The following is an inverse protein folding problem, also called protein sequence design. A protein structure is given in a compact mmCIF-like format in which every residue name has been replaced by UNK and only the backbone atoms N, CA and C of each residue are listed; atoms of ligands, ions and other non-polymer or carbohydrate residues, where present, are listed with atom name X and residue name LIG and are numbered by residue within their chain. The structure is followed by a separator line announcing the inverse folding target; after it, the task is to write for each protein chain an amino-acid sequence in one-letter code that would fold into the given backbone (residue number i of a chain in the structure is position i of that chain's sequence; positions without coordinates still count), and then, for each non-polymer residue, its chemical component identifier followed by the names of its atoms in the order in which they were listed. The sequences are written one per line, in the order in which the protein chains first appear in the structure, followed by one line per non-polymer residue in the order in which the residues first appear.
data_IF_576449354971
#
_entry.id   IF_576449354971
#
_cell.length_a   1.000
_cell.length_b   1.000
_cell.length_c   1.000
_cell.angle_alpha   90.00
_cell.angle_beta   90.00
_cell.angle_gamma   90.00
#
_symmetry.space_group_name_H-M   'P 1'
#
loop_
_entity.id
_entity.type
_entity.pdbx_description
1 polymer ?
#
# COMPACT_ATOMS: atom_id res chain seq x y z
N UNK A 1 -11.51 -11.49 -4.89
CA UNK A 1 -10.04 -11.45 -5.69
C UNK A 1 -9.28 -12.42 -5.11
N UNK A 2 -8.85 -13.37 -5.25
CA UNK A 2 -8.20 -14.34 -5.06
C UNK A 2 -6.82 -13.68 -4.22
N UNK A 3 -6.16 -13.95 -3.09
CA UNK A 3 -5.22 -13.85 -2.81
C UNK A 3 -3.56 -14.45 -3.62
N UNK A 4 -2.94 -14.40 -3.98
CA UNK A 4 -2.57 -15.33 -5.19
C UNK A 4 -1.48 -16.55 -4.68
N UNK A 5 -2.45 -16.67 -3.42
CA UNK A 5 -1.86 -18.08 -2.67
C UNK A 5 0.06 -18.37 -2.87
N UNK A 6 0.39 -17.42 -2.26
CA UNK A 6 1.67 -17.16 -2.09
C UNK A 6 1.86 -17.37 -0.77
N UNK A 7 3.01 -18.40 -0.36
CA UNK A 7 3.21 -18.59 1.67
C UNK A 7 3.15 -17.31 2.13
N UNK A 8 3.91 -16.51 1.58
CA UNK A 8 3.85 -15.06 2.60
C UNK A 8 2.68 -14.24 2.83
N UNK A 9 1.75 -14.53 1.69
CA UNK A 9 0.53 -13.86 2.06
C UNK A 9 -0.04 -13.87 3.42
N UNK A 10 -0.79 -12.85 3.87
CA UNK A 10 -1.14 -13.01 5.27
C UNK A 10 -2.71 -13.98 5.35
N UNK A 11 -2.68 -14.47 6.25
CA UNK A 11 -4.10 -15.02 6.64
C UNK A 11 -5.30 -14.18 6.74
N UNK A 12 -4.52 -13.50 7.71
CA UNK A 12 -5.67 -12.41 8.85
C UNK A 12 -5.81 -10.73 7.50
N UNK A 13 -5.44 -10.94 6.67
CA UNK A 13 -5.81 -10.02 5.16
C UNK A 13 -7.06 -10.24 4.43
N UNK A 14 -7.67 -8.71 4.00
CA UNK A 14 -8.72 -9.05 3.01
C UNK A 14 -7.55 -8.74 1.36
N UNK A 15 -6.92 -9.25 0.70
CA UNK A 15 -6.92 -8.60 -0.40
C UNK A 15 -8.27 -7.73 -1.57
N UNK A 16 -7.56 -6.76 -1.67
CA UNK A 16 -8.73 -6.10 -2.61
C UNK A 16 -7.93 -4.84 -3.64
N UNK A 17 -6.54 -4.99 -3.76
CA UNK A 17 -5.50 -4.78 -5.10
C UNK A 17 -4.34 -5.62 -5.18
N UNK A 18 -3.99 -5.38 -6.67
CA UNK A 18 -2.28 -5.75 -6.64
C UNK A 18 -2.31 -4.98 -7.61
N UNK A 19 -0.81 -4.43 -8.13
CA UNK A 19 0.36 -4.48 -9.07
C UNK A 19 0.54 -5.01 -10.52
N UNK A 20 0.16 -6.31 -10.51
CA UNK A 20 0.12 -7.21 -11.29
C UNK A 20 1.58 -7.25 -11.98
N UNK A 21 2.47 -6.88 -11.32
CA UNK A 21 4.41 -7.39 -11.19
C UNK A 21 4.45 -8.49 -10.02
N UNK A 22 4.80 -9.47 -10.33
CA UNK A 22 5.51 -10.98 -9.69
C UNK A 22 4.71 -10.95 -8.26
N UNK A 23 3.16 -11.12 -8.23
CA UNK A 23 2.34 -11.20 -7.73
C UNK A 23 2.17 -10.33 -6.15
N UNK A 24 2.74 -9.10 -6.67
CA UNK A 24 2.43 -7.78 -5.00
C UNK A 24 1.30 -7.80 -5.11
N UNK A 25 0.73 -7.23 -3.95
CA UNK A 25 -0.51 -7.42 -3.83
C UNK A 25 -1.11 -6.64 -2.46
N UNK A 26 -2.01 -5.85 -2.02
CA UNK A 26 -2.63 -4.90 -1.47
C UNK A 26 -3.64 -5.48 -0.17
N UNK A 27 -3.79 -5.65 0.98
CA UNK A 27 -4.72 -6.81 1.39
C UNK A 27 -5.26 -5.65 3.05
N UNK A 28 -6.42 -5.37 3.40
CA UNK A 28 -6.58 -4.77 4.86
C UNK A 28 -6.29 -5.75 5.50
N UNK A 29 -5.99 -5.42 7.00
CA UNK A 29 -5.36 -6.08 8.02
C UNK A 29 -6.85 -6.49 9.10
N UNK A 30 -7.06 -7.84 9.35
CA UNK A 30 -8.16 -8.05 10.14
C UNK A 30 -9.55 -7.37 9.47
N UNK A 31 -9.70 -6.91 8.31
CA UNK A 31 -10.95 -7.22 7.25
C UNK A 31 -11.93 -8.25 7.70
N UNK A 32 -13.04 -8.03 8.10
CA UNK A 32 -14.07 -8.96 7.94
C UNK A 32 -14.52 -9.03 6.24
N UNK A 33 -14.34 -7.64 6.23
CA UNK A 33 -15.73 -7.72 4.83
C UNK A 33 -14.98 -6.48 3.96
N UNK A 34 -15.21 -6.26 2.79
CA UNK A 34 -15.27 -5.15 2.06
C UNK A 34 -15.68 -3.53 2.91
N UNK A 35 -16.29 -3.64 3.96
CA UNK A 35 -16.48 -2.00 4.27
C UNK A 35 -16.09 -2.28 5.61
N UNK A 36 -14.67 -2.98 5.93
CA UNK A 36 -14.15 -2.82 7.15
C UNK A 36 -12.63 -2.00 6.66
N UNK A 37 -12.46 -1.27 8.13
CA UNK A 37 -11.45 -0.14 8.32
C UNK A 37 -10.02 -0.82 8.63
N UNK A 38 -9.01 -0.63 7.89
CA UNK A 38 -7.54 -1.42 8.39
C UNK A 38 -6.22 -0.85 8.08
N UNK A 39 -5.70 -1.12 8.50
CA UNK A 39 -4.04 -0.94 8.11
C UNK A 39 -4.31 -1.63 6.32
N UNK A 40 -3.52 -0.83 5.59
CA UNK A 40 -3.28 -1.47 4.41
C UNK A 40 -1.70 -2.35 4.32
N UNK A 41 -1.73 -3.53 4.02
CA UNK A 41 -0.57 -4.28 4.59
C UNK A 41 -0.22 -4.45 3.03
N UNK A 42 1.04 -4.21 2.36
CA UNK A 42 1.59 -4.82 0.84
C UNK A 42 2.30 -6.14 1.51
N UNK A 43 2.13 -6.86 0.69
CA UNK A 43 3.04 -8.06 0.88
C UNK A 43 3.40 -8.22 -0.67
N UNK A 44 4.77 -8.39 -0.73
CA UNK A 44 5.65 -8.83 -1.87
C UNK A 44 6.42 -10.18 -2.25
N UNK A 45 5.54 -10.80 -2.28
CA UNK A 45 6.02 -12.80 -3.19
C UNK A 45 7.62 -12.59 -3.20
N UNK A 46 7.94 -12.16 -4.17
CA UNK A 46 9.45 -12.22 -4.59
C UNK A 46 10.73 -12.08 -3.15
N UNK A 47 10.30 -10.84 -2.61
CA UNK A 47 11.07 -10.58 -1.61
C UNK A 47 10.78 -11.45 -0.21
N UNK A 48 9.79 -11.97 -0.56
CA UNK A 48 9.09 -12.64 0.85
C UNK A 48 8.95 -12.18 2.36
N UNK A 49 8.31 -10.82 1.96
CA UNK A 49 8.14 -9.34 2.90
C UNK A 49 6.48 -8.89 2.50
N UNK A 50 6.86 -8.59 4.28
CA UNK A 50 5.10 -7.90 4.19
C UNK A 50 5.43 -6.67 4.64
N UNK A 51 5.21 -4.99 4.55
CA UNK A 51 4.83 -3.96 4.45
C UNK A 51 3.79 -3.32 4.98
N UNK A 52 3.70 -2.80 6.18
CA UNK A 52 2.34 -1.83 6.17
C UNK A 52 2.68 -0.55 5.85
N UNK A 53 2.05 -0.10 4.68
CA UNK A 53 1.98 0.93 3.61
C UNK A 53 1.09 1.91 4.10
N UNK A 54 -0.41 2.21 4.54
CA UNK A 54 -0.68 3.21 5.69
C UNK A 54 -1.68 2.30 6.79
N UNK A 55 -2.64 3.35 7.38
CA UNK A 55 -2.95 3.05 8.18
C UNK A 55 -4.86 3.27 8.24
N UNK A 56 -5.12 3.62 6.75
CA UNK A 56 -6.37 3.58 5.97
C UNK A 56 -6.35 3.77 4.57
N UNK A 57 -7.77 2.92 4.07
CA UNK A 57 -7.79 3.02 2.55
C UNK A 57 -7.93 4.47 2.09
N UNK A 58 -7.77 5.13 2.95
CA UNK A 58 -7.75 7.10 2.41
C UNK A 58 -6.44 7.23 2.59
N UNK A 59 -5.56 7.19 3.35
CA UNK A 59 -4.10 7.25 3.42
C UNK A 59 -3.41 6.56 2.27
N UNK A 60 -4.02 5.37 2.56
CA UNK A 60 -2.91 4.59 0.94
C UNK A 60 -3.53 4.49 -0.58
N UNK A 61 -5.09 5.77 -0.34
CA UNK A 61 -4.80 6.50 -1.71
C UNK A 61 -4.47 7.24 -2.02
N UNK A 62 -4.15 8.31 -0.86
CA UNK A 62 -3.85 9.51 -0.57
C UNK A 62 -2.20 9.43 -1.35
N UNK A 63 -1.49 8.32 -1.12
CA UNK A 63 -0.26 8.58 -1.44
C UNK A 63 0.15 7.92 -2.80
N UNK A 64 -0.85 6.48 -3.24
CA UNK A 64 -0.85 6.76 -4.84
C UNK A 64 -1.66 7.30 -5.88
N UNK A 65 -2.46 8.75 -5.45
CA UNK A 65 -2.89 9.25 -6.20
C UNK A 65 -2.26 10.20 -7.15
N UNK A 66 -0.74 10.34 -6.69
CA UNK A 66 0.55 11.18 -7.37
C UNK A 66 0.99 10.59 -7.92
N UNK A 67 1.77 9.65 -7.92
CA UNK A 67 2.47 8.86 -8.80
C UNK A 67 2.04 7.43 -9.44
N UNK A 68 0.91 6.45 -8.46
CA UNK A 68 0.48 5.47 -8.70
C UNK A 68 1.02 4.41 -7.25
N UNK A 69 0.86 3.41 -7.58
CA UNK A 69 1.43 2.27 -6.46
C UNK A 69 2.23 1.61 -6.83
N UNK A 70 2.71 1.39 -7.98
CA UNK A 70 3.80 0.42 -8.88
C UNK A 70 4.98 0.37 -7.67
N UNK A 71 5.17 1.67 -7.82
CA UNK A 71 6.35 2.09 -6.99
C UNK A 71 7.09 1.49 -5.70
N UNK A 72 5.86 1.49 -4.92
CA UNK A 72 5.43 0.68 -3.60
C UNK A 72 6.08 -0.40 -3.06
N UNK A 73 6.22 -1.25 -4.04
CA UNK A 73 6.91 -2.68 -3.91
C UNK A 73 8.44 -2.38 -4.04
N UNK A 74 8.82 -1.09 -4.39
CA UNK A 74 10.64 -0.84 -4.31
C UNK A 74 11.01 -0.53 -2.47
N UNK A 75 9.59 -0.83 -1.60
CA UNK A 75 10.11 -0.60 -0.54
C UNK A 75 10.47 -1.68 0.14
N UNK A 76 10.46 -2.82 -0.43
CA UNK A 76 11.24 -4.02 0.04
C UNK A 76 12.73 -4.32 -0.51
N UNK A 77 12.78 -3.41 -1.06
CA UNK A 77 14.32 -3.63 -2.04
C UNK A 77 15.32 -2.82 -1.75
N UNK A 78 14.63 -1.22 -1.54
CA UNK A 78 15.29 0.13 -1.26
C UNK A 78 14.36 1.36 -1.02
N UNK A 79 14.06 1.14 0.77
CA UNK A 79 13.04 1.75 1.10
C UNK A 79 13.21 2.99 0.94
N UNK A 80 14.77 3.32 1.36
CA UNK A 80 15.03 5.13 1.53
C UNK A 80 14.80 5.62 0.25
N UNK A 81 15.17 5.11 -0.95
CA UNK A 81 14.63 5.66 -2.07
C UNK A 81 13.62 6.02 -2.49
N UNK A 82 12.36 5.08 -2.18
CA UNK A 82 10.56 4.85 -2.17
C UNK A 82 10.51 5.77 -1.43
N UNK A 83 10.83 6.30 -0.40
CA UNK A 83 10.09 7.15 0.53
C UNK A 83 10.09 8.21 -0.13
N UNK A 84 11.59 8.47 -0.82
CA UNK A 84 12.40 9.91 -1.14
C UNK A 84 11.35 9.98 -2.54
N UNK A 85 11.46 9.30 -3.18
CA UNK A 85 10.26 8.99 -4.84
C UNK A 85 8.45 9.45 -4.24
N UNK A 86 8.05 8.91 -2.96
CA UNK A 86 6.82 9.57 -2.25
C UNK A 86 6.34 10.44 -1.65
N UNK A 87 7.58 11.39 -1.17
CA UNK A 87 8.07 11.94 -0.55
C UNK A 87 7.76 13.77 -1.18
N UNK A 88 8.79 13.70 -2.66
CA UNK A 88 8.65 14.59 -3.39
C UNK A 88 6.94 15.12 -4.38
N UNK A 89 7.19 16.96 -4.36
CA UNK A 89 6.12 16.69 -5.09
C UNK A 89 6.09 15.91 -6.56
N UNK A 90 4.53 15.65 -7.30
CA UNK A 90 4.73 14.80 -8.39
C UNK A 90 5.47 16.10 -9.73
N UNK A 91 5.77 15.70 -10.27
CA UNK A 91 5.62 16.30 -11.86
C UNK A 91 4.61 17.41 -11.94
N UNK A 92 4.62 18.67 -12.73
CA UNK A 92 3.61 19.61 -13.17
C UNK A 92 3.11 18.72 -14.27
N UNK A 93 1.53 18.74 -14.14
CA UNK A 93 0.87 17.65 -14.81
C UNK A 93 -0.11 18.59 -15.91
N UNK A 94 -0.73 18.74 -17.05
CA UNK A 94 -1.74 19.33 -17.47
C UNK A 94 -2.61 20.05 -16.84
N UNK A 95 -3.09 21.07 -16.80
CA UNK A 95 -4.69 21.48 -16.56
C UNK A 95 -5.27 20.60 -16.65
N UNK A 96 -5.54 19.86 -17.83
CA UNK A 96 -7.08 19.13 -17.85
C UNK A 96 -6.45 17.77 -16.84
N UNK A 97 -5.20 16.96 -16.85
CA UNK A 97 -5.24 16.22 -15.91
C UNK A 97 -5.16 16.65 -14.53
N UNK A 98 -4.68 18.14 -13.76
CA UNK A 98 -4.70 18.37 -12.91
C UNK A 98 -6.25 18.36 -12.15
N UNK A 99 -7.25 18.79 -13.52
CA UNK A 99 -8.56 19.09 -12.78
C UNK A 99 -9.08 17.55 -12.80
N UNK A 100 -8.87 16.40 -13.82
CA UNK A 100 -9.16 15.13 -13.51
C UNK A 100 -8.98 14.81 -11.46
N UNK A 101 -7.45 14.72 -11.73
CA UNK A 101 -7.13 14.23 -9.99
C UNK A 101 -8.00 15.44 -9.10
N UNK A 102 -8.45 16.33 -9.35
CA UNK A 102 -9.11 17.23 -8.38
C UNK A 102 -10.67 16.68 -8.12
N UNK A 103 -11.17 16.29 -9.37
CA UNK A 103 -12.23 15.67 -9.18
C UNK A 103 -12.51 14.22 -9.10
N UNK A 104 -11.41 13.26 -8.86
CA UNK A 104 -11.24 12.28 -8.35
C UNK A 104 -10.76 12.29 -6.51
N UNK A 105 -9.91 13.38 -6.11
CA UNK A 105 -9.88 13.66 -4.46
C UNK A 105 -11.26 14.13 -4.40
N UNK A 106 -11.80 14.84 -4.72
CA UNK A 106 -13.40 15.54 -4.18
C UNK A 106 -14.02 14.19 -4.19
N UNK A 107 -14.10 13.36 -4.76
CA UNK A 107 -15.42 11.93 -4.93
C UNK A 107 -15.03 11.19 -4.29
N UNK A 108 -13.56 10.83 -3.66
CA UNK A 108 -13.16 10.11 -2.98
C UNK A 108 -12.55 10.28 -1.81
N UNK A 109 -12.75 11.47 -1.30
CA UNK A 109 -12.81 12.31 -0.18
C UNK A 109 -11.26 12.25 0.41
N UNK A 110 -10.29 12.28 -0.98
CA UNK A 110 -8.59 11.67 -0.49
C UNK A 110 -7.77 13.24 -0.78
N UNK A 111 -7.29 13.22 0.23
CA UNK A 111 -6.06 14.20 0.21
C UNK A 111 -4.91 13.50 -0.44
N UNK A 112 -3.72 14.17 -1.27
CA UNK A 112 -2.48 13.64 -1.53
C UNK A 112 -2.03 13.43 -0.20
N UNK A 113 -1.07 11.91 -0.09
CA UNK A 113 -0.07 12.22 1.65
C UNK A 113 1.17 11.87 0.83
N UNK A 114 2.08 12.35 1.48
CA UNK A 114 3.45 12.47 1.44
C UNK A 114 4.09 11.17 2.09
N UNK A 115 4.63 9.56 1.62
CA UNK A 115 5.06 8.93 2.70
C UNK A 115 6.53 9.33 3.27
N UNK A 116 6.82 9.14 4.69
CA UNK A 116 8.13 9.62 5.12
C UNK A 116 8.91 8.34 5.82
N UNK A 117 9.85 8.62 6.21
CA UNK A 117 10.38 7.28 7.18
C UNK A 117 9.90 7.28 8.20
N UNK A 118 9.60 8.06 9.08
CA UNK A 118 8.87 8.20 9.83
C UNK A 118 7.48 7.55 10.43
N UNK A 119 6.92 7.79 9.45
CA UNK A 119 5.25 7.56 9.32
C UNK A 119 5.74 6.16 9.13
N UNK A 120 6.46 5.30 8.18
CA UNK A 120 6.48 4.27 7.54
C UNK A 120 6.78 3.42 9.14
N UNK A 121 8.02 3.86 9.29
CA UNK A 121 8.74 2.81 10.75
C UNK A 121 7.10 2.99 11.65
N UNK A 122 6.61 3.83 11.78
CA UNK A 122 5.32 4.05 12.86
C UNK A 122 4.60 2.79 12.76
N UNK A 123 4.51 2.80 11.18
CA UNK A 123 3.13 1.90 10.44
C UNK A 123 3.36 0.39 11.15
N UNK A 124 5.06 0.33 10.54
CA UNK A 124 5.46 -1.22 10.51
C UNK A 124 5.97 -1.48 12.26
N UNK A 125 5.97 -0.74 13.49
CA UNK A 125 6.18 -0.93 14.31
C UNK A 125 5.18 -1.19 15.29
N UNK A 126 4.37 -0.99 15.06
CA UNK A 126 2.83 -0.79 15.32
C UNK A 126 1.97 -2.15 14.86
N UNK A 127 1.38 -2.36 13.82
CA UNK A 127 0.60 -3.35 12.65
C UNK A 127 1.57 -4.46 12.21
N UNK A 128 2.77 -4.48 12.13
CA UNK A 128 3.33 -5.66 11.23
C UNK A 128 3.50 -6.89 12.35
N UNK A 129 3.63 -6.80 13.44
CA UNK A 129 3.33 -7.71 14.52
C UNK A 129 2.03 -8.28 15.13
N UNK A 130 1.38 -7.89 14.24
CA UNK A 130 -0.25 -8.31 14.11
C UNK A 130 -0.36 -9.52 12.83
N UNK A 131 0.47 -8.53 11.91
CA UNK A 131 0.37 -9.71 10.68
C UNK A 131 0.46 -11.63 10.58
N UNK A 132 -0.41 -11.72 10.43
CA UNK A 132 -0.79 -13.61 10.46
C UNK A 132 -0.19 -14.49 9.34
N UNK A 133 1.54 -15.20 8.86
CA UNK A 133 1.59 -15.34 7.61
C UNK A 133 1.23 -16.63 8.05
N UNK A 134 0.82 -17.75 7.09
CA UNK A 134 0.76 -19.21 7.70
C UNK A 134 2.13 -19.92 7.92
N UNK A 135 2.01 -20.89 8.38
CA UNK A 135 3.46 -21.51 8.87
C UNK A 135 3.94 -21.84 7.53
N UNK A 136 5.43 -21.85 7.21
CA UNK A 136 5.73 -22.37 6.33
C UNK A 136 5.92 -24.18 6.12
N UNK A 137 4.68 -24.90 5.55
CA UNK A 137 4.43 -26.66 5.61
C UNK A 137 5.89 -26.81 4.33
N UNK A 138 7.32 -27.01 4.98
CA UNK A 138 8.41 -27.84 3.96
C UNK A 138 8.50 -28.80 4.61
#
# INVERSE_FOLDING_TARGET
MESGAYPCTPTNTLSFASTGGDGVHFGLLNARDETAAGPVVMTVPIAETNVVVAETLAEFLGIGSRMGWFELEQLAYDAPRTVAYYGVAPAEVSTQEQTFLDLVRTELRVAPVALTSERLAYLNRRYLPQVQVPPFEG
#
